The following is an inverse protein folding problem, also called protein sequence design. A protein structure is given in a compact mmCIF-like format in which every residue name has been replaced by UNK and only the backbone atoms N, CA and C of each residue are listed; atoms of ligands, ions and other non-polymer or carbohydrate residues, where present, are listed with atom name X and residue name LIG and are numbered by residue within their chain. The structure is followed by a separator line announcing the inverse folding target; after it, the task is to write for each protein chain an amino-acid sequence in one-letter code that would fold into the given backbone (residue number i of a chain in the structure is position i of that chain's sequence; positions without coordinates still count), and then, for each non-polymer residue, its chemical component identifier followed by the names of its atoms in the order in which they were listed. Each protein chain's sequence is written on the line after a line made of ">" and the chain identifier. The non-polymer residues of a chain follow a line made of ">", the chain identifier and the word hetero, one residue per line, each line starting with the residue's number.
data_IF_308802176660
#
_entry.id   IF_308802176660
#
_cell.length_a   1.000
_cell.length_b   1.000
_cell.length_c   1.000
_cell.angle_alpha   90.00
_cell.angle_beta   90.00
_cell.angle_gamma   90.00
#
_symmetry.space_group_name_H-M   'P 1'
#
loop_
_entity.id
_entity.type
_entity.pdbx_description
1 polymer ?
#
# COMPACT_ATOMS: atom_id res chain seq x y z
N UNK A 1 9.89 5.04 -8.82
CA UNK A 1 8.89 5.69 -7.78
C UNK A 1 7.63 5.25 -7.27
N UNK A 2 6.72 5.37 -6.52
CA UNK A 2 5.96 5.12 -5.82
C UNK A 2 5.08 6.51 -5.12
N UNK A 3 4.24 7.39 -5.97
CA UNK A 3 4.10 8.34 -4.74
C UNK A 3 2.54 8.21 -4.39
N UNK A 4 2.26 8.16 -3.29
CA UNK A 4 0.43 8.60 -2.84
C UNK A 4 -0.17 9.45 -3.01
N UNK A 5 -1.40 9.06 -3.71
CA UNK A 5 -2.08 10.24 -3.86
C UNK A 5 -3.75 10.19 -3.42
N UNK A 6 -4.36 11.24 -3.19
CA UNK A 6 -5.68 11.24 -2.48
C UNK A 6 -6.57 10.44 -4.14
N UNK A 7 -7.41 9.00 -4.06
CA UNK A 7 -7.68 8.96 -5.39
C UNK A 7 -9.08 8.34 -5.21
N UNK A 8 -10.52 8.33 -5.62
CA UNK A 8 -11.58 7.69 -5.11
C UNK A 8 -11.97 6.61 -6.39
N UNK A 9 -11.08 5.48 -5.83
CA UNK A 9 -11.10 4.37 -6.37
C UNK A 9 -12.70 3.91 -7.54
N UNK A 10 -13.89 3.92 -6.79
CA UNK A 10 -14.85 3.98 -7.53
C UNK A 10 -14.93 4.86 -9.15
N UNK A 11 -14.48 6.53 -9.03
CA UNK A 11 -14.53 7.45 -9.84
C UNK A 11 -13.13 6.65 -10.82
N UNK A 12 -11.87 6.29 -10.79
CA UNK A 12 -10.89 5.52 -11.68
C UNK A 12 -11.59 4.55 -12.13
N UNK A 13 -11.97 3.27 -11.75
CA UNK A 13 -12.65 2.28 -12.30
C UNK A 13 -14.25 2.87 -13.25
N UNK A 14 -14.89 3.76 -13.40
CA UNK A 14 -15.35 4.11 -14.61
C UNK A 14 -14.45 5.40 -15.53
N UNK A 15 -13.81 5.69 -15.24
CA UNK A 15 -12.93 6.61 -16.10
C UNK A 15 -12.12 5.96 -16.71
N UNK A 16 -11.06 5.29 -16.22
CA UNK A 16 -10.06 4.50 -16.83
C UNK A 16 -9.10 5.16 -16.92
N UNK A 17 -8.50 5.37 -18.48
CA UNK A 17 -7.57 6.34 -19.23
C UNK A 17 -8.15 7.53 -19.07
N UNK A 18 -9.39 8.11 -18.88
CA UNK A 18 -9.93 9.45 -18.60
C UNK A 18 -10.10 10.02 -17.28
N UNK A 19 -9.53 9.36 -16.32
CA UNK A 19 -9.44 10.11 -15.00
C UNK A 19 -8.47 11.00 -14.77
N UNK A 20 -8.67 12.26 -14.14
CA UNK A 20 -7.82 13.30 -14.37
C UNK A 20 -7.50 13.10 -13.12
N UNK A 21 -5.64 13.15 -13.13
CA UNK A 21 -4.77 12.58 -12.05
C UNK A 21 -4.10 13.59 -12.08
N UNK A 22 -3.42 14.01 -11.10
CA UNK A 22 -2.47 15.12 -10.14
C UNK A 22 -1.38 15.68 -11.18
N UNK A 23 -1.31 16.17 -11.44
CA UNK A 23 0.41 16.26 -12.40
C UNK A 23 1.27 16.44 -11.50
N UNK A 24 2.40 15.77 -11.44
CA UNK A 24 3.59 16.33 -10.48
C UNK A 24 4.37 17.79 -11.05
N UNK A 25 4.63 18.33 -10.04
CA UNK A 25 5.33 19.42 -10.24
C UNK A 25 6.88 19.26 -10.53
N UNK A 26 7.18 18.15 -9.77
CA UNK A 26 8.53 17.56 -10.26
C UNK A 26 8.85 16.45 -9.95
N UNK A 27 10.20 15.79 -10.52
CA UNK A 27 10.55 14.84 -9.96
C UNK A 27 11.33 14.41 -8.99
N UNK A 28 10.95 13.01 -7.83
CA UNK A 28 10.95 13.03 -6.59
C UNK A 28 12.20 12.63 -6.39
N UNK A 29 13.47 12.11 -7.04
CA UNK A 29 14.65 11.51 -7.60
C UNK A 29 15.25 12.87 -7.84
N UNK A 30 15.15 13.62 -8.83
CA UNK A 30 16.34 14.68 -9.09
C UNK A 30 15.96 15.99 -9.03
N UNK A 31 14.11 16.52 -8.35
CA UNK A 31 13.31 18.04 -8.83
C UNK A 31 13.44 18.22 -9.64
N UNK A 32 13.76 18.02 -10.86
CA UNK A 32 13.66 18.33 -12.21
C UNK A 32 12.07 18.59 -12.43
N UNK A 33 11.52 19.36 -13.29
CA UNK A 33 10.41 20.02 -13.77
C UNK A 33 9.94 19.36 -14.63
N UNK A 34 10.46 18.59 -15.56
CA UNK A 34 10.22 17.95 -16.95
C UNK A 34 9.65 16.63 -16.67
N UNK A 35 8.62 16.47 -15.97
CA UNK A 35 7.93 15.27 -15.73
C UNK A 35 6.72 15.13 -16.83
N UNK A 36 6.43 13.90 -17.56
CA UNK A 36 5.79 14.14 -18.71
C UNK A 36 4.85 12.56 -18.51
N UNK A 37 3.78 12.79 -19.13
CA UNK A 37 2.98 11.55 -18.87
C UNK A 37 3.57 10.02 -19.65
N UNK A 38 4.02 9.22 -19.06
CA UNK A 38 4.53 8.03 -19.51
C UNK A 38 3.10 6.84 -20.07
N UNK A 39 2.53 7.01 -19.17
CA UNK A 39 1.45 5.83 -19.70
C UNK A 39 0.28 5.44 -18.24
N UNK A 40 0.52 3.98 -18.08
CA UNK A 40 -0.57 3.47 -17.38
C UNK A 40 -0.21 1.90 -16.80
N UNK A 41 0.05 2.05 -15.40
CA UNK A 41 0.21 0.06 -15.08
C UNK A 41 -0.73 -0.18 -14.19
N UNK A 42 -1.26 -1.30 -14.68
CA UNK A 42 -2.16 -2.47 -13.93
C UNK A 42 -2.08 -2.36 -12.74
N UNK A 43 -3.27 -2.19 -11.63
CA UNK A 43 -2.79 -2.56 -10.30
C UNK A 43 -4.29 -3.29 -9.92
N UNK A 44 -4.84 -4.36 -9.27
CA UNK A 44 -5.48 -5.09 -8.90
C UNK A 44 -5.81 -4.46 -7.09
N UNK A 45 -6.94 -4.26 -6.80
CA UNK A 45 -7.70 -3.80 -5.41
C UNK A 45 -8.73 -4.49 -5.22
N UNK A 46 -8.90 -4.81 -3.95
CA UNK A 46 -10.36 -5.55 -3.83
C UNK A 46 -10.96 -4.60 -3.95
N UNK A 47 -12.37 -5.72 -4.29
CA UNK A 47 -13.94 -5.22 -4.51
C UNK A 47 -13.56 -4.62 -5.91
N UNK A 48 -13.11 -5.07 -6.90
CA UNK A 48 -12.93 -4.47 -8.07
C UNK A 48 -12.83 -6.05 -9.17
N UNK A 49 -13.61 -5.98 -10.10
CA UNK A 49 -14.14 -7.22 -10.58
C UNK A 49 -12.33 -7.46 -12.07
N UNK A 50 -11.60 -6.24 -12.37
CA UNK A 50 -10.96 -6.46 -13.14
C UNK A 50 -9.62 -4.84 -12.75
N UNK A 51 -8.74 -5.03 -13.23
CA UNK A 51 -7.20 -4.10 -12.50
C UNK A 51 -7.47 -2.80 -13.22
N UNK A 52 -7.22 -1.80 -12.14
CA UNK A 52 -7.05 -0.82 -12.44
C UNK A 52 -5.82 -0.11 -13.09
N UNK A 53 -6.18 0.87 -13.67
CA UNK A 53 -5.18 1.87 -14.16
C UNK A 53 -4.87 2.73 -13.37
N UNK A 54 -3.50 2.99 -13.22
CA UNK A 54 -2.41 3.76 -12.69
C UNK A 54 -1.89 4.32 -13.48
N UNK A 55 -1.86 5.79 -12.98
CA UNK A 55 -0.82 6.96 -14.06
C UNK A 55 0.20 6.58 -13.93
N UNK A 56 1.36 6.76 -14.73
CA UNK A 56 2.89 6.67 -14.99
C UNK A 56 3.19 7.94 -15.39
N UNK A 57 4.13 8.23 -14.48
CA UNK A 57 5.23 9.57 -15.11
C UNK A 57 6.33 8.98 -15.27
N UNK A 58 7.40 9.84 -16.21
CA UNK A 58 8.82 9.56 -16.48
C UNK A 58 9.24 10.82 -16.49
N UNK A 59 9.98 10.95 -15.76
CA UNK A 59 11.18 12.13 -15.76
C UNK A 59 12.19 12.14 -16.73
N UNK A 60 12.42 13.08 -17.72
CA UNK A 60 12.91 13.49 -19.04
C UNK A 60 14.94 13.35 -18.46
N UNK A 61 15.04 13.89 -17.47
CA UNK A 61 16.26 14.15 -17.06
C UNK A 61 17.10 12.73 -16.20
N UNK A 62 16.67 12.63 -15.45
CA UNK A 62 17.03 10.99 -14.41
C UNK A 62 16.45 9.61 -15.27
N UNK A 63 15.44 9.89 -16.07
CA UNK A 63 14.73 8.83 -16.32
C UNK A 63 14.14 7.89 -15.10
N UNK A 64 13.86 8.59 -14.26
CA UNK A 64 12.95 8.04 -13.17
C UNK A 64 11.40 7.50 -13.87
N UNK A 65 10.75 6.66 -13.34
CA UNK A 65 9.59 6.20 -13.65
C UNK A 65 8.73 6.20 -12.43
N UNK A 66 7.58 7.26 -12.31
CA UNK A 66 6.94 7.37 -11.13
C UNK A 66 5.41 6.90 -11.00
N UNK A 67 5.32 6.10 -10.38
CA UNK A 67 3.57 5.56 -10.54
C UNK A 67 3.03 6.33 -9.78
N UNK A 68 1.57 6.72 -9.65
CA UNK A 68 0.64 7.25 -8.88
C UNK A 68 0.04 6.31 -8.17
N UNK A 69 -0.10 5.89 -7.07
CA UNK A 69 -1.08 5.13 -6.15
C UNK A 69 -2.04 5.76 -5.38
N UNK A 70 -3.19 4.86 -5.07
CA UNK A 70 -3.60 5.78 -3.98
C UNK A 70 -3.32 5.70 -3.09
N UNK A 71 -3.96 6.44 -1.96
CA UNK A 71 -3.16 6.52 -0.67
C UNK A 71 -4.45 5.55 0.11
N UNK A 72 -4.14 5.18 0.93
CA UNK A 72 -4.11 4.62 2.21
C UNK A 72 -4.24 2.56 2.08
N UNK A 73 -3.39 2.84 0.89
CA UNK A 73 -2.56 1.24 0.66
C UNK A 73 -1.28 1.13 0.91
N UNK A 74 -0.76 0.13 0.57
CA UNK A 74 0.71 -0.15 0.52
C UNK A 74 1.47 -0.32 -0.59
N UNK A 75 1.93 -0.24 -0.67
CA UNK A 75 2.90 -0.27 -2.37
C UNK A 75 2.80 -1.24 -3.13
N UNK A 76 2.40 -2.51 -2.20
CA UNK A 76 2.49 -3.97 -2.92
C UNK A 76 1.05 -4.67 -2.74
N UNK A 77 0.34 -3.81 -2.50
CA UNK A 77 -1.06 -4.57 -1.59
C UNK A 77 -2.41 -4.04 -2.05
N UNK A 78 -3.00 -5.28 -2.47
CA UNK A 78 -4.51 -4.85 -2.94
C UNK A 78 -5.75 -4.19 -1.56
N UNK A 79 -5.12 -4.65 -0.14
CA UNK A 79 -6.37 -4.71 0.55
C UNK A 79 -5.95 -3.22 1.45
N UNK A 80 -6.65 -2.34 1.56
CA UNK A 80 -6.20 -0.86 2.46
C UNK A 80 -5.64 -1.72 3.69
N UNK A 81 -4.59 -0.26 3.89
CA UNK A 81 -3.94 -0.51 5.51
C UNK A 81 -4.80 -0.75 6.50
N UNK A 82 -6.18 -0.51 6.47
CA UNK A 82 -7.02 -0.05 7.37
C UNK A 82 -7.66 -1.27 7.72
N UNK A 83 -7.82 -2.58 6.26
CA UNK A 83 -8.59 -3.26 6.38
C UNK A 83 -7.25 -4.81 6.87
N UNK A 84 -5.86 -4.19 6.49
CA UNK A 84 -5.09 -5.09 7.48
C UNK A 84 -5.37 -5.07 8.47
N UNK A 85 -5.14 -3.88 8.87
CA UNK A 85 -4.68 -3.17 10.75
C UNK A 85 -6.15 -3.89 11.34
N UNK A 86 -7.27 -4.02 10.74
CA UNK A 86 -8.12 -4.43 11.20
C UNK A 86 -8.76 -5.71 11.59
N UNK A 87 -8.28 -6.67 10.34
CA UNK A 87 -8.04 -7.71 10.60
C UNK A 87 -6.70 -8.69 11.84
N UNK A 88 -6.04 -7.57 11.78
CA UNK A 88 -4.70 -7.91 13.06
C UNK A 88 -5.78 -7.96 14.04
N UNK A 89 -6.21 -6.52 14.77
CA UNK A 89 -6.95 -6.18 15.80
C UNK A 89 -8.02 -7.17 16.05
N UNK A 90 -8.78 -7.49 15.21
CA UNK A 90 -10.09 -8.58 15.64
C UNK A 90 -9.34 -9.81 15.58
N UNK A 91 -8.31 -10.16 15.16
CA UNK A 91 -7.54 -11.63 15.78
C UNK A 91 -6.59 -11.94 16.99
N UNK A 92 -6.47 -10.45 16.98
CA UNK A 92 -5.88 -10.00 18.40
C UNK A 92 -6.77 -10.29 20.12
N UNK A 93 -8.16 -9.28 19.78
CA UNK A 93 -8.84 -9.63 20.52
C UNK A 93 -10.28 -10.39 20.42
N UNK A 94 -10.10 -10.93 19.46
CA UNK A 94 -11.14 -12.37 19.52
C UNK A 94 -11.03 -13.91 19.30
N UNK A 95 -9.41 -13.31 18.75
CA UNK A 95 -8.76 -14.90 18.56
C UNK A 95 -9.46 -15.66 16.88
N UNK A 96 -10.35 -14.73 16.26
CA UNK A 96 -11.05 -14.59 15.58
C UNK A 96 -10.54 -14.21 14.14
N UNK A 97 -10.33 -14.98 12.70
CA UNK A 97 -10.82 -14.44 11.53
C UNK A 97 -11.67 -13.52 11.28
N UNK A 98 -11.48 -12.65 10.12
CA UNK A 98 -12.94 -11.61 9.48
C UNK A 98 -13.64 -12.39 8.89
N UNK A 99 -14.78 -12.39 8.81
CA UNK A 99 -15.71 -13.84 7.54
C UNK A 99 -15.04 -13.35 6.46
N UNK A 100 -15.31 -11.88 5.79
CA UNK A 100 -15.74 -11.14 4.77
C UNK A 100 -14.14 -11.68 3.81
N UNK A 101 -13.05 -11.81 4.22
CA UNK A 101 -11.63 -12.17 3.94
C UNK A 101 -11.28 -13.17 3.70
N UNK A 102 -10.64 -13.92 2.70
CA UNK A 102 -10.04 -15.48 2.89
C UNK A 102 -9.58 -15.22 4.38
N UNK A 103 -9.24 -16.49 5.37
CA UNK A 103 -8.23 -16.40 6.40
C UNK A 103 -7.04 -16.71 5.80
N UNK A 104 -6.71 -17.60 4.61
CA UNK A 104 -5.43 -18.03 4.06
C UNK A 104 -4.62 -16.18 3.69
N UNK A 105 -5.44 -15.09 3.80
CA UNK A 105 -4.56 -14.01 3.29
C UNK A 105 -4.45 -12.93 4.59
N UNK A 106 -5.49 -13.51 5.32
CA UNK A 106 -5.27 -12.97 6.62
C UNK A 106 -4.15 -13.25 7.45
N UNK A 107 -4.07 -14.59 7.86
CA UNK A 107 -3.01 -15.63 8.11
C UNK A 107 -1.33 -14.85 7.60
N UNK A 108 -1.29 -14.84 6.64
CA UNK A 108 -0.62 -14.08 5.62
C UNK A 108 0.31 -13.05 6.25
N UNK A 109 -0.88 -11.74 6.48
CA UNK A 109 -0.23 -10.75 6.81
C UNK A 109 0.26 -10.92 8.16
N UNK A 110 -0.43 -11.29 9.11
CA UNK A 110 -0.28 -11.61 10.67
C UNK A 110 1.13 -12.50 10.92
N UNK A 111 1.17 -13.45 9.85
CA UNK A 111 2.88 -14.15 10.09
C UNK A 111 4.16 -13.39 9.54
N UNK A 112 3.59 -12.33 8.55
CA UNK A 112 4.43 -11.65 8.14
C UNK A 112 4.39 -10.07 9.23
N UNK A 113 4.18 -9.97 9.99
CA UNK A 113 4.19 -8.58 10.54
C UNK A 113 4.76 -9.42 12.50
N UNK A 114 4.59 -10.71 12.32
CA UNK A 114 5.15 -11.42 13.40
C UNK A 114 6.73 -11.90 13.38
N UNK A 115 7.13 -11.93 12.18
CA UNK A 115 8.83 -11.96 11.36
C UNK A 115 9.16 -10.85 11.96
N UNK A 116 8.30 -9.69 11.50
CA UNK A 116 9.29 -8.30 11.73
C UNK A 116 9.21 -7.58 13.35
N UNK A 117 8.13 -7.95 13.63
CA UNK A 117 8.27 -8.11 15.62
C UNK A 117 9.37 -8.61 15.55
N UNK A 118 9.38 -9.90 15.43
CA UNK A 118 11.31 -10.82 15.99
C UNK A 118 12.31 -10.16 15.24
N UNK A 119 12.38 -9.42 14.05
CA UNK A 119 13.52 -9.26 13.44
C UNK A 119 14.14 -7.83 14.29
N UNK A 120 12.83 -6.82 14.51
CA UNK A 120 13.47 -5.73 14.47
C UNK A 120 13.05 -5.25 16.11
N UNK A 121 12.31 -5.83 16.67
CA UNK A 121 11.37 -5.70 17.91
C UNK A 121 12.07 -6.68 18.86
N UNK A 122 12.74 -7.27 18.29
CA UNK A 122 13.12 -8.28 19.91
C UNK A 122 12.13 -9.60 20.38
N UNK A 123 12.74 -9.90 21.25
CA UNK A 123 11.55 -10.81 21.77
C UNK A 123 10.87 -10.12 23.30
N UNK A 124 11.75 -8.67 23.54
CA UNK A 124 11.56 -7.99 24.46
C UNK A 124 9.75 -7.40 24.35
N UNK A 125 9.25 -7.25 23.19
CA UNK A 125 8.14 -6.71 22.79
C UNK A 125 6.49 -7.51 23.31
N UNK A 126 6.83 -6.95 24.39
CA UNK A 126 5.16 -7.41 25.17
C UNK A 126 3.45 -6.94 24.85
N UNK A 127 4.08 -5.85 24.09
CA UNK A 127 3.24 -4.78 24.03
C UNK A 127 1.23 -5.39 22.89
N UNK A 128 1.76 -6.11 22.48
CA UNK A 128 1.14 -7.16 21.34
C UNK A 128 1.12 -6.80 20.14
N UNK A 129 0.31 -7.49 19.04
CA UNK A 129 0.73 -7.20 17.67
C UNK A 129 0.24 -6.29 16.88
N UNK A 130 -0.94 -5.81 17.36
CA UNK A 130 -1.32 -4.16 16.97
C UNK A 130 -0.58 -2.98 17.26
N UNK A 131 -0.29 -2.85 18.39
CA UNK A 131 0.61 -2.09 19.10
C UNK A 131 2.01 -1.89 17.87
N UNK A 132 2.67 -3.22 17.64
CA UNK A 132 3.74 -2.70 16.68
C UNK A 132 3.15 -2.49 15.42
N UNK A 133 1.98 -2.99 14.76
CA UNK A 133 1.62 -2.79 13.85
C UNK A 133 1.59 -1.46 13.69
N UNK A 134 1.58 -0.49 14.79
CA UNK A 134 1.42 0.98 14.50
C UNK A 134 2.68 1.46 14.69
N UNK A 135 3.36 1.10 15.68
CA UNK A 135 4.64 1.47 15.56
C UNK A 135 5.66 1.19 14.37
N UNK A 136 5.31 0.14 13.57
CA UNK A 136 5.93 0.33 11.81
C UNK A 136 5.40 1.18 11.09
N UNK A 137 4.13 1.53 11.39
CA UNK A 137 3.47 2.66 10.57
C UNK A 137 4.28 4.22 10.98
N UNK A 138 4.37 4.01 11.76
CA UNK A 138 5.18 5.78 12.83
C UNK A 138 6.40 6.06 12.43
N UNK A 139 7.18 4.77 12.07
CA UNK A 139 8.59 4.77 11.49
C UNK A 139 8.29 4.34 10.19
N UNK A 140 7.70 4.14 9.57
CA UNK A 140 7.38 4.66 7.92
C UNK A 140 7.30 3.40 7.24
N UNK A 141 7.68 1.88 8.18
CA UNK A 141 7.75 0.71 7.62
C UNK A 141 5.92 0.48 6.88
N UNK A 142 6.36 -1.02 6.21
CA UNK A 142 4.92 -1.35 5.52
C UNK A 142 5.28 -2.97 6.98
N UNK A 143 3.99 -2.83 7.57
CA UNK A 143 4.38 -3.62 8.94
C UNK A 143 4.09 -4.94 8.72
N UNK A 144 3.29 -5.47 6.96
CA UNK A 144 3.21 -6.43 6.73
C UNK A 144 3.81 -7.07 5.88
N UNK A 145 4.95 -6.54 5.12
CA UNK A 145 5.92 -6.47 4.47
C UNK A 145 6.45 -8.09 4.44
N UNK A 146 6.57 -8.96 3.17
CA UNK A 146 7.13 -10.30 3.34
C UNK A 146 8.80 -9.88 4.01
N UNK A 147 9.77 -8.91 3.20
CA UNK A 147 10.70 -8.65 3.59
C UNK A 147 11.30 -8.12 4.30
N UNK A 148 12.07 -9.04 5.42
CA UNK A 148 12.83 -8.08 6.60
C UNK A 148 14.08 -7.29 6.01
#
# INVERSE_FOLDING_TARGET
>A
MVIFVAVKLKKLFKKKRNYSWPRLESCPRCSDYKVWGHGYAQAIFDGFKEPLLLKLYRCHVCGCVIRLRPSGYFKRFQAKIRTIRSCISHKEKHNKWLSDIPPTRQRHWLKALQRRIKAYLGDTWAQGVLKAFDHFMTLGHVPVARSI
#
